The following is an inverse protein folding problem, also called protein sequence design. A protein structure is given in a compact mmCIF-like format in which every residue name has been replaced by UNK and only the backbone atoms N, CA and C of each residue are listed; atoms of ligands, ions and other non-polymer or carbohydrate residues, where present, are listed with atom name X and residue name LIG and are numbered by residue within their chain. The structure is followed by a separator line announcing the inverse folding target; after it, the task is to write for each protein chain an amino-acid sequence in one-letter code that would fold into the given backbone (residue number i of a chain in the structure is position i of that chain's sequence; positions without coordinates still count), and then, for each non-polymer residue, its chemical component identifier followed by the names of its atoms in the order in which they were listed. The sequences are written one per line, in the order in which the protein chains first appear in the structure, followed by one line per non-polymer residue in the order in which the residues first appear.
data_IF_922110461487
#
_entry.id   IF_922110461487
#
_cell.length_a   1.000
_cell.length_b   1.000
_cell.length_c   1.000
_cell.angle_alpha   90.00
_cell.angle_beta   90.00
_cell.angle_gamma   90.00
#
_symmetry.space_group_name_H-M   'P 1'
#
loop_
_entity.id
_entity.type
_entity.pdbx_description
1 polymer ?
#
# COMPACT_ATOMS: atom_id res chain seq x y z
N UNK A 1 36.56 11.25 -40.22
CA UNK A 1 36.42 11.70 -38.68
C UNK A 1 34.99 10.73 -38.23
N UNK A 2 34.79 9.74 -37.27
CA UNK A 2 33.69 8.83 -36.49
C UNK A 2 32.55 10.46 -36.67
N UNK A 3 31.29 9.71 -36.66
CA UNK A 3 30.43 10.73 -36.89
C UNK A 3 30.17 11.10 -35.35
N UNK A 4 30.08 12.10 -34.38
CA UNK A 4 29.84 12.15 -33.12
C UNK A 4 28.40 12.08 -32.73
N UNK A 5 27.33 11.99 -33.17
CA UNK A 5 26.38 11.60 -33.40
C UNK A 5 25.66 10.70 -33.50
N UNK A 6 26.63 9.85 -34.33
CA UNK A 6 26.17 8.22 -34.18
C UNK A 6 26.81 7.47 -32.55
N UNK A 7 27.85 8.00 -32.30
CA UNK A 7 28.52 7.11 -30.78
C UNK A 7 26.93 8.03 -29.97
N UNK A 8 26.39 9.17 -29.91
CA UNK A 8 25.83 9.34 -28.72
C UNK A 8 23.99 8.67 -29.39
N UNK A 9 23.93 8.44 -30.59
CA UNK A 9 23.04 7.54 -30.53
C UNK A 9 22.86 5.91 -30.11
N UNK A 10 23.84 5.37 -30.08
CA UNK A 10 24.15 4.42 -29.70
C UNK A 10 24.35 4.41 -28.42
N UNK A 11 24.37 5.21 -27.30
CA UNK A 11 25.12 5.28 -25.59
C UNK A 11 23.45 5.50 -25.22
N UNK A 12 22.66 6.41 -26.04
CA UNK A 12 21.34 6.41 -26.18
C UNK A 12 20.48 4.88 -26.01
N UNK A 13 21.03 4.00 -26.72
CA UNK A 13 20.07 3.21 -27.12
C UNK A 13 20.30 1.98 -25.75
N UNK A 14 22.10 1.76 -25.87
CA UNK A 14 22.34 0.92 -24.84
C UNK A 14 21.72 1.33 -23.44
N UNK A 15 21.29 2.49 -23.03
CA UNK A 15 20.80 3.06 -22.21
C UNK A 15 19.21 3.21 -21.89
N UNK A 16 18.86 3.06 -22.62
CA UNK A 16 16.98 2.52 -22.90
C UNK A 16 17.06 0.58 -22.60
N UNK A 17 18.00 0.10 -23.28
CA UNK A 17 18.44 -1.30 -23.01
C UNK A 17 18.23 -1.86 -21.65
N UNK A 18 19.18 -0.79 -21.09
CA UNK A 18 19.64 -1.03 -19.71
C UNK A 18 18.19 -0.68 -18.44
N UNK A 19 17.24 0.46 -18.65
CA UNK A 19 16.16 0.85 -18.11
C UNK A 19 15.59 -0.25 -18.01
N UNK A 20 14.72 -0.72 -19.65
CA UNK A 20 14.18 -1.92 -19.52
C UNK A 20 14.45 -3.57 -18.71
N UNK A 21 15.45 -3.76 -18.79
CA UNK A 21 15.64 -4.38 -18.09
C UNK A 21 15.45 -4.64 -16.71
N UNK A 22 16.02 -3.59 -16.21
CA UNK A 22 15.67 -3.01 -14.93
C UNK A 22 14.57 -2.82 -14.48
N UNK A 23 13.54 -2.52 -15.34
CA UNK A 23 12.00 -2.95 -15.29
C UNK A 23 11.67 -4.06 -15.16
N UNK A 24 12.00 -5.12 -15.97
CA UNK A 24 11.64 -6.36 -16.22
C UNK A 24 12.01 -7.18 -14.67
N UNK A 25 12.97 -6.79 -14.33
CA UNK A 25 14.19 -7.60 -13.18
C UNK A 25 13.04 -7.02 -11.60
N UNK A 26 12.63 -5.65 -12.08
CA UNK A 26 11.42 -5.40 -10.67
C UNK A 26 10.24 -6.00 -11.07
N UNK A 27 9.91 -6.22 -12.32
CA UNK A 27 8.63 -7.05 -12.50
C UNK A 27 8.54 -8.52 -11.47
N UNK A 28 9.88 -9.21 -12.35
CA UNK A 28 10.43 -10.59 -11.69
C UNK A 28 10.59 -10.44 -10.22
N UNK A 29 11.12 -9.67 -9.16
CA UNK A 29 11.01 -9.47 -8.06
C UNK A 29 9.49 -9.21 -7.38
N UNK A 30 8.88 -9.20 -8.04
CA UNK A 30 7.08 -9.38 -7.64
C UNK A 30 6.80 -10.71 -7.45
N UNK A 31 7.48 -11.59 -6.67
CA UNK A 31 6.92 -13.10 -6.26
C UNK A 31 5.68 -12.76 -5.68
N UNK A 32 5.04 -13.27 -6.87
CA UNK A 32 3.64 -12.95 -5.78
C UNK A 32 3.40 -13.70 -4.31
N UNK A 33 3.28 -12.78 -3.45
CA UNK A 33 3.63 -13.17 -1.97
C UNK A 33 2.58 -14.44 -2.03
N UNK A 34 2.84 -15.69 -1.69
CA UNK A 34 2.01 -16.59 -1.50
C UNK A 34 1.43 -16.36 -0.48
N UNK A 35 -0.13 -16.18 -0.59
CA UNK A 35 -0.77 -15.71 0.28
C UNK A 35 -0.28 -15.24 1.75
N UNK A 36 0.83 -14.62 1.95
CA UNK A 36 0.88 -13.79 2.94
C UNK A 36 0.07 -12.87 3.64
N UNK A 37 -0.25 -14.19 4.46
CA UNK A 37 -1.34 -13.31 5.57
C UNK A 37 -0.96 -11.65 6.15
N UNK A 38 -0.04 -11.34 6.19
CA UNK A 38 1.01 -10.37 6.78
C UNK A 38 1.28 -9.30 5.85
N UNK A 39 0.45 -8.36 5.91
CA UNK A 39 1.10 -6.90 4.87
C UNK A 39 1.66 -5.85 5.32
N UNK A 40 2.37 -5.31 4.80
CA UNK A 40 3.38 -4.12 5.59
C UNK A 40 2.36 -2.82 5.57
N UNK A 41 2.58 -2.01 6.64
CA UNK A 41 1.97 -0.59 6.41
C UNK A 41 1.55 0.03 5.39
N UNK A 42 2.42 -0.11 4.08
CA UNK A 42 2.61 0.64 3.08
C UNK A 42 1.15 0.08 1.80
N UNK A 43 0.77 -1.29 2.17
CA UNK A 43 0.06 -1.85 1.55
C UNK A 43 -1.50 -1.90 2.12
N UNK A 44 -1.29 -1.87 3.67
CA UNK A 44 -2.53 -1.56 4.34
C UNK A 44 -2.75 -0.58 4.12
N UNK A 45 -2.10 0.44 4.11
CA UNK A 45 -2.49 2.10 3.49
C UNK A 45 -3.21 2.75 2.45
N UNK A 46 -3.17 1.54 0.87
CA UNK A 46 -3.50 1.56 0.46
C UNK A 46 -4.84 0.79 -0.07
N UNK A 47 -4.94 -0.69 0.38
CA UNK A 47 -6.03 -1.39 1.28
C UNK A 47 -7.02 -0.77 2.11
N UNK A 48 -6.72 0.41 2.88
CA UNK A 48 -7.69 1.05 3.84
C UNK A 48 -8.23 2.26 3.44
N UNK A 49 -7.47 2.78 2.17
CA UNK A 49 -7.22 4.05 1.65
C UNK A 49 -7.05 5.12 2.58
N UNK A 50 -6.31 5.35 3.29
CA UNK A 50 -5.92 6.50 4.51
C UNK A 50 -4.23 6.34 4.67
N UNK A 51 -3.70 7.37 4.79
CA UNK A 51 -2.00 7.60 4.90
C UNK A 51 -1.52 6.68 5.91
N UNK A 52 -0.17 6.53 5.37
CA UNK A 52 1.08 5.80 5.81
C UNK A 52 0.54 6.64 7.68
N UNK A 53 0.30 8.16 7.63
CA UNK A 53 1.02 8.66 8.79
C UNK A 53 -0.18 8.41 9.91
N UNK A 54 -1.51 7.90 9.22
CA UNK A 54 -2.58 7.73 10.27
C UNK A 54 -2.39 6.36 10.56
N UNK A 55 -2.22 5.32 9.80
CA UNK A 55 -1.34 4.12 10.13
C UNK A 55 -0.47 3.69 11.45
N UNK A 56 0.68 4.52 11.04
CA UNK A 56 1.16 5.19 12.53
C UNK A 56 0.92 5.70 14.12
N UNK A 57 -0.21 6.24 13.88
CA UNK A 57 -1.14 7.10 14.75
C UNK A 57 -1.84 6.01 15.35
N UNK A 58 -2.61 5.22 14.57
CA UNK A 58 -3.34 4.04 15.07
C UNK A 58 -2.28 2.61 15.93
N UNK A 59 -0.84 3.00 15.54
CA UNK A 59 -0.41 1.77 15.84
C UNK A 59 0.02 2.28 16.83
N UNK A 60 0.30 3.40 17.31
CA UNK A 60 0.74 4.24 18.74
C UNK A 60 -0.49 4.21 19.90
N UNK A 61 -1.49 3.99 19.07
CA UNK A 61 -3.17 4.44 20.44
C UNK A 61 -3.21 2.54 20.80
N UNK A 62 -3.54 2.68 22.32
CA UNK A 62 -4.09 2.05 22.89
C UNK A 62 -5.33 1.36 22.41
N UNK A 63 -6.23 1.96 21.50
CA UNK A 63 -7.68 1.31 21.01
C UNK A 63 -7.61 1.46 19.26
N UNK A 64 -6.39 0.42 19.04
CA UNK A 64 -6.48 0.10 17.66
C UNK A 64 -7.61 -0.68 16.91
N UNK A 65 -8.14 -0.50 15.89
CA UNK A 65 -9.01 -1.34 15.31
C UNK A 65 -8.29 -2.47 14.77
N UNK A 66 -7.22 -2.46 14.57
CA UNK A 66 -6.68 -3.69 14.48
C UNK A 66 -5.22 -4.27 14.69
N UNK A 67 -4.84 -5.47 14.72
CA UNK A 67 -3.28 -5.45 15.04
C UNK A 67 -1.83 -5.53 14.78
N UNK A 68 -0.87 -4.85 15.40
CA UNK A 68 0.19 -4.45 14.71
C UNK A 68 1.42 -5.55 15.13
N UNK A 69 1.83 -6.31 14.00
CA UNK A 69 2.83 -7.14 14.46
C UNK A 69 4.44 -6.71 13.99
N UNK A 70 5.11 -6.21 15.12
CA UNK A 70 6.56 -5.94 14.64
C UNK A 70 7.67 -6.66 14.45
N UNK A 71 8.01 -6.43 12.97
CA UNK A 71 9.66 -7.67 13.02
C UNK A 71 10.77 -6.09 12.88
N UNK A 72 11.31 -6.40 13.54
CA UNK A 72 12.70 -5.68 12.93
C UNK A 72 12.19 -4.15 13.12
N UNK A 73 12.48 -3.31 12.43
CA UNK A 73 12.30 -1.74 11.73
C UNK A 73 10.87 -1.77 11.50
N UNK A 74 10.37 -2.81 11.27
CA UNK A 74 8.86 -2.89 10.27
C UNK A 74 7.88 -3.35 11.11
N UNK A 75 6.89 -2.67 10.26
CA UNK A 75 5.40 -3.12 10.99
C UNK A 75 4.55 -3.74 9.92
N UNK A 76 3.59 -4.57 10.57
CA UNK A 76 2.77 -5.51 9.70
C UNK A 76 1.74 -5.56 9.80
N UNK A 77 0.78 -5.81 9.37
CA UNK A 77 -0.50 -6.00 9.93
C UNK A 77 -1.40 -7.52 8.91
N UNK A 78 -2.19 -7.92 9.56
CA UNK A 78 -2.89 -8.91 8.97
C UNK A 78 -4.42 -8.72 7.99
N UNK A 79 -4.06 -9.03 6.75
CA UNK A 79 -4.85 -8.32 5.77
C UNK A 79 -6.41 -9.15 6.07
N UNK A 80 -6.86 -10.26 6.70
CA UNK A 80 -7.84 -10.83 7.36
C UNK A 80 -8.83 -9.87 8.14
N UNK A 81 -7.61 -9.38 9.62
CA UNK A 81 -8.09 -8.50 10.55
C UNK A 81 -8.32 -7.22 9.56
N UNK A 82 -7.69 -6.75 8.55
CA UNK A 82 -8.52 -5.43 7.90
C UNK A 82 -9.41 -5.40 6.77
N UNK A 83 -9.64 -6.82 6.65
CA UNK A 83 -10.84 -6.94 5.71
C UNK A 83 -12.20 -6.70 6.44
N UNK A 84 -11.81 -7.42 7.78
CA UNK A 84 -12.86 -7.51 9.18
C UNK A 84 -12.97 -6.13 9.39
N UNK A 85 -12.01 -5.19 9.47
CA UNK A 85 -12.63 -4.27 10.18
C UNK A 85 -13.17 -3.11 8.89
N UNK A 86 -13.16 -3.49 8.02
CA UNK A 86 -13.64 -2.80 6.82
C UNK A 86 -15.24 -3.22 6.34
N UNK A 87 -15.28 -4.66 6.68
CA UNK A 87 -16.59 -5.28 7.23
C UNK A 87 -17.11 -4.67 8.27
N UNK A 88 -17.05 -4.73 9.37
CA UNK A 88 -17.70 -4.42 11.01
C UNK A 88 -17.90 -3.12 10.86
N UNK A 89 -17.04 -1.88 9.59
CA UNK A 89 -17.35 -0.87 9.63
C UNK A 89 -18.63 -0.21 8.63
N UNK A 90 -19.01 -1.41 8.18
CA UNK A 90 -20.73 -0.80 7.69
C UNK A 90 -21.63 -0.20 8.65
N UNK A 91 -21.28 0.99 8.49
CA UNK A 91 -22.14 1.99 9.08
C UNK A 91 -23.20 1.79 7.85
N UNK A 92 -24.14 1.33 8.02
CA UNK A 92 -25.33 0.88 6.97
C UNK A 92 -25.92 1.83 5.55
N UNK A 93 -25.05 2.06 4.42
CA UNK A 93 -25.48 2.83 3.69
C UNK A 93 -25.06 4.02 4.00
N UNK A 94 -25.23 5.34 3.08
CA UNK A 94 -24.61 6.75 3.56
C UNK A 94 -25.97 7.38 4.52
N UNK A 95 -27.48 6.85 4.14
CA UNK A 95 -28.80 6.79 4.73
C UNK A 95 -28.23 6.54 6.44
N UNK A 96 -28.10 5.55 7.12
CA UNK A 96 -27.40 4.84 8.39
C UNK A 96 -26.84 5.93 8.55
N UNK A 97 -25.92 6.54 8.39
CA UNK A 97 -24.78 7.87 8.96
C UNK A 97 -25.40 8.78 9.18
N UNK A 98 -26.63 9.37 8.24
CA UNK A 98 -27.57 10.65 8.35
C UNK A 98 -28.53 10.47 9.40
N UNK A 99 -29.13 9.07 9.62
CA UNK A 99 -29.86 8.79 10.16
C UNK A 99 -29.84 8.59 11.66
N UNK A 100 -28.65 8.21 12.16
CA UNK A 100 -27.74 8.37 13.40
C UNK A 100 -27.44 9.72 13.76
N UNK A 101 -26.94 10.29 12.97
CA UNK A 101 -26.86 12.00 12.87
C UNK A 101 -28.21 12.64 13.46
N UNK A 102 -28.81 12.03 12.71
CA UNK A 102 -30.41 12.64 13.38
C UNK A 102 -31.03 12.10 14.63
N UNK A 103 -30.46 11.28 14.68
CA UNK A 103 -31.42 10.40 16.48
C UNK A 103 -30.79 11.64 17.63
N UNK A 104 -29.31 11.10 17.44
CA UNK A 104 -28.00 11.82 18.48
C UNK A 104 -28.58 13.61 18.63
N UNK A 105 -29.48 13.82 17.82
CA UNK A 105 -29.96 15.11 18.58
C UNK A 105 -31.59 15.15 19.13
N UNK A 106 -32.01 14.80 19.45
CA UNK A 106 -32.77 14.83 19.99
C UNK A 106 -32.50 14.64 21.59
#
# INVERSE_FOLDING_TARGET
MENPFATILKELEELKGMVSALQDWRAEKVVPPAESDFMQLADAAQLLGISKSTLYKYSCSRQSPFTFYKVGKRLFCKRSELLNYMNGSKLASVESYANHRLSARK
#
